data_IF_779925998849
#
_entry.id   IF_779925998849
#
_cell.length_a   1.000
_cell.length_b   1.000
_cell.length_c   1.000
_cell.angle_alpha   90.00
_cell.angle_beta   90.00
_cell.angle_gamma   90.00
#
_symmetry.space_group_name_H-M   'P 1'
#
loop_
_entity.id
_entity.type
_entity.pdbx_description
1 polymer ?
#
# COMPACT_ATOMS: atom_id res chain seq x y z
N UNK A 1 9.98 9.20 -11.86
CA UNK A 1 8.90 8.52 -11.67
C UNK A 1 8.02 9.52 -11.70
N UNK A 2 7.23 10.21 -12.59
CA UNK A 2 6.29 11.24 -13.04
C UNK A 2 4.70 10.56 -13.45
N UNK A 3 3.96 10.58 -12.48
CA UNK A 3 2.36 10.15 -12.67
C UNK A 3 1.70 9.31 -11.86
N UNK A 4 3.09 8.60 -10.97
CA UNK A 4 2.25 7.26 -10.11
C UNK A 4 1.02 8.13 -9.23
N UNK A 5 0.13 7.62 -8.65
CA UNK A 5 -0.87 8.19 -7.38
C UNK A 5 -0.33 7.16 -6.09
N UNK A 6 -0.22 7.79 -5.01
CA UNK A 6 -0.24 7.40 -3.66
C UNK A 6 -0.97 6.44 -3.71
N UNK A 7 -0.77 5.09 -3.20
CA UNK A 7 -1.86 4.05 -2.51
C UNK A 7 -2.22 4.79 -0.79
N UNK A 8 -3.31 4.58 -0.32
CA UNK A 8 -4.04 5.05 0.37
C UNK A 8 -4.79 4.22 1.43
N UNK A 9 -5.05 4.09 2.39
CA UNK A 9 -6.26 3.52 3.43
C UNK A 9 -7.39 3.03 2.73
N UNK A 10 -8.10 2.28 2.65
CA UNK A 10 -9.05 1.49 1.93
C UNK A 10 -8.81 1.66 0.59
N UNK A 11 -7.69 1.56 -0.36
CA UNK A 11 -7.66 1.66 -1.38
C UNK A 11 -7.20 -0.25 -1.94
N UNK A 12 -8.25 -0.59 -3.19
CA UNK A 12 -8.21 -1.67 -3.54
C UNK A 12 -6.85 -2.12 -3.97
N UNK A 13 -6.77 -3.22 -4.53
CA UNK A 13 -5.84 -4.20 -5.09
C UNK A 13 -6.33 -4.45 -6.42
N UNK A 14 -5.97 -4.81 -7.84
CA UNK A 14 -6.26 -5.74 -8.72
C UNK A 14 -6.50 -6.91 -8.65
N UNK A 15 -6.16 -7.82 -7.30
CA UNK A 15 -6.53 -9.19 -7.41
C UNK A 15 -7.66 -9.14 -6.24
N UNK A 16 -8.24 -7.50 -5.78
CA UNK A 16 -9.52 -8.27 -5.04
C UNK A 16 -9.29 -7.83 -3.38
N UNK A 17 -8.01 -7.24 -3.30
CA UNK A 17 -7.85 -7.08 -1.80
C UNK A 17 -7.76 -5.65 -1.52
N UNK A 18 -7.96 -5.09 -0.44
CA UNK A 18 -7.95 -3.90 0.13
C UNK A 18 -7.03 -3.35 1.30
N UNK A 19 -6.39 -2.35 1.10
CA UNK A 19 -4.96 -1.51 1.96
C UNK A 19 -6.10 -1.34 3.57
N UNK A 20 -5.66 -2.07 4.45
CA UNK A 20 -6.00 -1.87 6.21
C UNK A 20 -5.40 -1.28 7.07
N UNK A 21 -3.88 -0.91 6.49
CA UNK A 21 -3.02 -0.06 7.75
C UNK A 21 -2.66 0.91 6.79
N UNK A 22 -2.28 2.20 7.26
CA UNK A 22 -0.98 2.99 6.74
C UNK A 22 -0.23 3.90 7.66
N UNK A 23 0.82 4.46 7.58
CA UNK A 23 1.25 5.55 8.03
C UNK A 23 0.33 6.70 8.51
N UNK A 24 0.89 7.03 10.25
CA UNK A 24 0.05 8.05 10.77
C UNK A 24 0.94 9.70 10.38
N UNK A 25 0.09 10.15 10.24
CA UNK A 25 0.63 11.81 10.12
C UNK A 25 1.30 12.32 8.81
N UNK A 26 0.75 11.26 7.44
CA UNK A 26 0.91 11.30 6.04
C UNK A 26 -0.20 10.95 5.54
N UNK A 27 -0.78 12.37 5.08
CA UNK A 27 -2.57 12.44 4.68
C UNK A 27 -2.59 13.05 3.06
N UNK A 28 -3.02 12.23 2.50
CA UNK A 28 -3.52 12.91 1.06
C UNK A 28 -5.49 12.72 1.03
N UNK A 29 -6.09 13.91 0.35
CA UNK A 29 -7.11 14.67 0.20
C UNK A 29 -8.12 13.37 1.86
N UNK A 30 -7.43 13.93 2.79
CA UNK A 30 -8.01 14.01 4.40
C UNK A 30 -8.13 11.99 4.36
N UNK A 31 -7.21 11.38 3.70
CA UNK A 31 -6.97 10.18 3.75
C UNK A 31 -5.50 9.59 3.92
N UNK A 32 -5.14 8.62 4.87
CA UNK A 32 -3.55 8.26 5.36
C UNK A 32 -3.41 7.37 4.26
N UNK A 33 -1.64 7.77 3.71
CA UNK A 33 -1.54 7.29 2.96
C UNK A 33 -0.18 5.87 3.24
N UNK A 34 -0.37 4.85 2.65
CA UNK A 34 0.18 4.08 2.80
C UNK A 34 1.71 3.50 2.39
N UNK A 35 2.73 2.83 2.97
CA UNK A 35 4.16 3.07 3.04
C UNK A 35 4.20 1.38 2.40
N UNK A 36 5.08 0.83 2.58
CA UNK A 36 6.35 -0.47 2.35
C UNK A 36 5.88 -0.96 3.86
N UNK A 37 5.53 -2.90 3.79
CA UNK A 37 4.82 -3.31 5.54
C UNK A 37 3.49 -2.81 5.58
N UNK A 38 2.69 -1.87 4.94
CA UNK A 38 1.33 -1.59 5.39
C UNK A 38 0.32 -2.79 4.69
N UNK A 39 -0.88 -3.08 5.77
CA UNK A 39 -1.45 -4.68 4.99
C UNK A 39 -2.08 -4.26 4.30
N UNK A 40 -2.79 -5.61 3.66
CA UNK A 40 -3.57 -5.23 2.47
C UNK A 40 -4.45 -7.15 3.14
N UNK A 41 -5.94 -6.75 3.42
CA UNK A 41 -6.69 -7.64 3.37
C UNK A 41 -6.70 -8.23 2.03
N UNK A 42 -7.19 -9.48 1.33
CA UNK A 42 -7.59 -10.33 0.16
C UNK A 42 -8.50 -10.96 0.43
N UNK A 43 -10.09 -11.16 0.40
CA UNK A 43 -10.61 -11.99 0.51
C UNK A 43 -10.56 -13.33 -0.64
N UNK A 44 -10.04 -12.92 -1.30
CA UNK A 44 -10.09 -14.23 -2.77
C UNK A 44 -8.93 -14.74 -2.08
N UNK A 45 -8.11 -14.34 -1.69
CA UNK A 45 -6.83 -14.98 -1.16
C UNK A 45 -6.70 -15.61 0.34
N UNK A 46 -7.72 -15.44 0.69
CA UNK A 46 -8.16 -15.79 2.70
C UNK A 46 -6.93 -15.20 3.21
N UNK A 47 -6.58 -13.93 2.91
CA UNK A 47 -5.38 -13.71 3.89
C UNK A 47 -5.17 -12.23 4.15
N UNK A 48 -4.12 -11.46 4.78
CA UNK A 48 -3.82 -10.35 5.28
C UNK A 48 -2.02 -10.53 4.99
N UNK A 49 -1.96 -9.69 4.17
CA UNK A 49 -0.46 -9.47 3.74
C UNK A 49 0.13 -8.20 3.44
N UNK A 50 1.65 -7.96 3.76
CA UNK A 50 1.93 -6.70 3.47
C UNK A 50 2.31 -5.74 2.34
N UNK A 51 2.02 -4.80 2.04
CA UNK A 51 2.61 -4.35 0.48
C UNK A 51 4.46 -4.26 0.86
N UNK A 52 4.93 -4.83 0.05
CA UNK A 52 6.33 -5.72 -0.38
C UNK A 52 7.23 -4.42 -0.80
N UNK A 53 6.54 -3.62 -1.81
CA UNK A 53 7.31 -2.65 -2.63
C UNK A 53 6.88 -1.25 -1.83
N UNK A 54 8.18 -0.17 -2.43
CA UNK A 54 7.75 1.27 -2.09
C UNK A 54 8.60 2.02 -2.88
N UNK A 55 8.38 3.60 -2.57
CA UNK A 55 8.85 4.66 -3.50
C UNK A 55 10.38 4.46 -2.95
N UNK A 56 11.74 4.62 -3.95
CA UNK A 56 12.95 4.94 -3.52
C UNK A 56 13.05 6.69 -3.43
N UNK A 57 12.33 7.11 -3.68
CA UNK A 57 12.17 8.83 -4.03
C UNK A 57 11.37 9.77 -2.99
N UNK A 58 10.30 8.60 -2.93
CA UNK A 58 9.43 9.41 -1.65
C UNK A 58 9.06 8.37 -0.70
N UNK A 59 9.36 9.35 0.76
CA UNK A 59 9.52 8.50 1.91
C UNK A 59 9.27 9.71 3.11
N UNK A 60 8.49 9.10 3.86
CA UNK A 60 7.53 9.55 5.03
C UNK A 60 8.17 8.68 6.54
N UNK A 61 8.78 9.67 7.21
CA UNK A 61 9.46 8.81 8.60
C UNK A 61 10.48 7.70 8.22
N UNK A 62 11.05 7.92 7.29
CA UNK A 62 12.11 6.74 7.39
C UNK A 62 11.31 5.15 6.05
N UNK A 63 9.94 5.30 5.95
CA UNK A 63 8.99 3.78 5.44
C UNK A 63 9.20 5.03 3.48
N UNK A 64 9.04 4.22 2.85
CA UNK A 64 9.48 4.40 1.49
C UNK A 64 7.31 4.41 1.06
N UNK A 65 7.20 5.36 0.68
CA UNK A 65 5.27 5.22 0.46
C UNK A 65 5.00 4.10 -1.13
N UNK A 66 4.17 3.95 -0.84
CA UNK A 66 3.44 2.89 -1.48
C UNK A 66 2.91 3.45 -2.93
N UNK A 67 3.16 3.49 -4.12
CA UNK A 67 2.70 3.39 -4.97
C UNK A 67 1.90 3.15 -6.04
N UNK A 68 1.07 3.34 -7.18
CA UNK A 68 0.06 2.38 -8.14
C UNK A 68 0.82 1.68 -8.77
N UNK A 69 0.90 0.04 -9.20
CA UNK A 69 1.32 -1.35 -9.93
C UNK A 69 2.33 -1.13 -8.63
N UNK A 70 2.72 -0.91 -7.19
CA UNK A 70 3.38 -1.84 -6.20
C UNK A 70 2.78 -3.09 -6.13
N UNK A 71 4.09 -4.21 -5.58
CA UNK A 71 3.38 -5.70 -5.47
C UNK A 71 3.00 -5.18 -3.82
N UNK A 72 2.05 -6.75 -3.61
CA UNK A 72 1.71 -7.10 -2.24
C UNK A 72 2.57 -7.77 -1.87
N UNK A 73 2.93 -8.98 -1.22
CA UNK A 73 2.75 -10.05 -0.59
C UNK A 73 1.64 -10.79 -1.34
N UNK A 74 1.35 -12.52 -1.75
CA UNK A 74 0.50 -12.98 -2.03
C UNK A 74 1.02 -14.27 -2.06
N UNK A 75 0.14 -14.90 -1.20
CA UNK A 75 0.71 -16.69 -1.04
C UNK A 75 -0.19 -16.85 -2.57
N UNK A 76 0.73 -16.98 -3.56
CA UNK A 76 1.03 -17.63 -4.41
C UNK A 76 0.92 -18.99 -4.45
N UNK A 77 0.21 -20.28 -3.93
CA UNK A 77 0.56 -21.55 -3.65
C UNK A 77 0.37 -21.96 -5.04
#
# INVERSE_FOLDING_TARGET
MAGKSVIRLNGMTDHGGQVVTAIGGYVYRDVPVAAKGDLVTCPKCKGTFPIVEGSNDLKYQGKNIALEGMQTAVEQN
#
